data_IF_918375062823
#
_entry.id   IF_918375062823
#
_cell.length_a   1.000
_cell.length_b   1.000
_cell.length_c   1.000
_cell.angle_alpha   90.00
_cell.angle_beta   90.00
_cell.angle_gamma   90.00
#
_symmetry.space_group_name_H-M   'P 1'
#
loop_
_entity.id
_entity.type
_entity.pdbx_description
1 polymer ?
2 non-polymer ?
3 non-polymer ?
4 non-polymer ?
5 water ?
#
# COMPACT_ATOMS: atom_id res chain seq x y z
N UNK A 1 3.16 29.37 -29.31
CA UNK A 1 3.52 30.02 -28.05
C UNK A 1 2.85 31.37 -27.94
N UNK A 2 2.07 31.73 -28.95
CA UNK A 2 1.37 33.02 -28.98
C UNK A 2 -0.03 32.93 -28.40
N UNK A 3 -0.51 31.74 -28.04
CA UNK A 3 -1.85 31.57 -27.50
C UNK A 3 -1.84 30.65 -26.28
N UNK A 4 -0.74 30.70 -25.52
CA UNK A 4 -0.67 29.95 -24.27
C UNK A 4 -1.78 30.35 -23.31
N UNK A 5 -2.28 31.58 -23.40
CA UNK A 5 -3.36 31.97 -22.51
C UNK A 5 -4.58 31.09 -22.71
N UNK A 6 -4.83 30.65 -23.94
CA UNK A 6 -6.01 29.84 -24.19
C UNK A 6 -5.84 28.43 -23.61
N UNK A 7 -4.67 27.83 -23.77
CA UNK A 7 -4.44 26.52 -23.18
C UNK A 7 -4.55 26.57 -21.65
N UNK A 8 -3.97 27.60 -21.05
CA UNK A 8 -4.09 27.77 -19.60
C UNK A 8 -5.56 27.94 -19.21
N UNK A 9 -6.31 28.75 -19.96
CA UNK A 9 -7.72 28.95 -19.63
C UNK A 9 -8.46 27.63 -19.63
N UNK A 10 -8.26 26.83 -20.67
CA UNK A 10 -8.97 25.56 -20.79
C UNK A 10 -8.54 24.61 -19.70
N UNK A 11 -7.23 24.53 -19.42
CA UNK A 11 -6.76 23.59 -18.42
C UNK A 11 -7.16 24.02 -17.02
N UNK A 12 -7.20 25.31 -16.73
CA UNK A 12 -7.71 25.75 -15.43
C UNK A 12 -9.21 25.52 -15.31
N UNK A 13 -9.95 25.66 -16.40
CA UNK A 13 -11.36 25.29 -16.40
C UNK A 13 -11.49 23.81 -16.02
N UNK A 14 -10.73 22.94 -16.67
CA UNK A 14 -10.75 21.53 -16.31
C UNK A 14 -10.38 21.33 -14.85
N UNK A 15 -9.29 21.96 -14.42
CA UNK A 15 -8.81 21.75 -13.06
C UNK A 15 -9.80 22.26 -12.03
N UNK A 16 -10.53 23.33 -12.32
CA UNK A 16 -11.52 23.81 -11.37
C UNK A 16 -12.60 22.76 -11.10
N UNK A 17 -12.76 21.77 -11.99
CA UNK A 17 -13.71 20.67 -11.87
C UNK A 17 -13.10 19.38 -11.31
N UNK A 18 -11.82 19.41 -10.94
CA UNK A 18 -11.08 18.28 -10.42
C UNK A 18 -10.52 18.57 -9.03
N UNK A 19 -10.01 19.77 -8.83
CA UNK A 19 -9.32 20.13 -7.59
C UNK A 19 -10.34 20.37 -6.48
N UNK A 20 -10.06 19.83 -5.29
CA UNK A 20 -10.89 20.04 -4.12
C UNK A 20 -10.03 20.70 -3.05
N UNK A 21 -10.53 21.81 -2.52
CA UNK A 21 -9.81 22.57 -1.51
C UNK A 21 -10.24 22.11 -0.13
N UNK A 22 -9.32 22.18 0.84
CA UNK A 22 -9.60 21.64 2.17
C UNK A 22 -10.33 22.60 3.07
N UNK A 23 -10.96 22.04 4.09
CA UNK A 23 -11.44 22.82 5.21
C UNK A 23 -10.22 23.24 6.05
N UNK A 24 -10.36 24.28 6.80
CA UNK A 24 -9.24 24.72 7.61
C UNK A 24 -8.15 25.40 6.81
N UNK A 25 -7.17 25.87 7.56
CA UNK A 25 -6.34 26.98 7.15
C UNK A 25 -5.13 26.60 6.33
N UNK A 26 -4.88 27.41 5.31
CA UNK A 26 -3.75 27.19 4.43
C UNK A 26 -3.52 28.47 3.65
N UNK A 27 -2.40 28.51 2.94
CA UNK A 27 -1.99 29.62 2.09
C UNK A 27 -2.74 29.51 0.75
N UNK A 28 -3.75 30.35 0.58
CA UNK A 28 -4.57 30.29 -0.61
C UNK A 28 -3.79 30.63 -1.86
N UNK A 29 -2.83 31.54 -1.77
CA UNK A 29 -2.04 31.89 -2.93
C UNK A 29 -1.18 30.72 -3.37
N UNK A 30 -0.64 29.96 -2.42
CA UNK A 30 0.19 28.82 -2.79
C UNK A 30 -0.66 27.69 -3.37
N UNK A 31 -1.86 27.47 -2.83
CA UNK A 31 -2.75 26.50 -3.44
C UNK A 31 -3.04 26.89 -4.88
N UNK A 32 -3.30 28.17 -5.13
CA UNK A 32 -3.54 28.63 -6.49
C UNK A 32 -2.32 28.37 -7.37
N UNK A 33 -1.13 28.61 -6.82
CA UNK A 33 0.09 28.37 -7.60
C UNK A 33 0.25 26.90 -7.98
N UNK A 34 -0.15 25.98 -7.11
CA UNK A 34 -0.09 24.56 -7.44
C UNK A 34 -1.00 24.23 -8.59
N UNK A 35 -2.21 24.79 -8.59
CA UNK A 35 -3.13 24.55 -9.70
C UNK A 35 -2.57 25.15 -10.98
N UNK A 36 -1.96 26.33 -10.88
CA UNK A 36 -1.37 26.93 -12.07
C UNK A 36 -0.29 26.05 -12.68
N UNK A 37 0.51 25.40 -11.85
CA UNK A 37 1.54 24.50 -12.36
C UNK A 37 0.92 23.25 -12.99
N UNK A 38 -0.14 22.70 -12.38
CA UNK A 38 -0.85 21.57 -12.96
C UNK A 38 -1.41 21.92 -14.35
N UNK A 39 -1.73 23.20 -14.58
CA UNK A 39 -2.32 23.63 -15.85
C UNK A 39 -1.35 23.52 -17.01
N UNK A 40 -0.09 23.20 -16.76
CA UNK A 40 0.84 22.94 -17.84
C UNK A 40 0.66 21.55 -18.42
N UNK A 41 0.03 20.63 -17.70
CA UNK A 41 -0.17 19.26 -18.21
C UNK A 41 -1.09 19.29 -19.41
N UNK A 42 -0.82 18.43 -20.40
CA UNK A 42 -1.65 18.38 -21.60
C UNK A 42 -3.12 18.20 -21.22
N UNK A 43 -3.95 19.01 -21.82
CA UNK A 43 -5.37 19.00 -21.50
C UNK A 43 -6.05 17.66 -21.74
N UNK A 44 -5.56 16.88 -22.70
CA UNK A 44 -6.17 15.57 -22.95
C UNK A 44 -6.07 14.69 -21.71
N UNK A 45 -4.93 14.73 -21.02
CA UNK A 45 -4.79 13.94 -19.80
C UNK A 45 -5.70 14.47 -18.70
N UNK A 46 -5.73 15.80 -18.54
CA UNK A 46 -6.56 16.40 -17.50
C UNK A 46 -8.03 16.07 -17.72
N UNK A 47 -8.49 16.14 -18.96
CA UNK A 47 -9.89 15.81 -19.23
C UNK A 47 -10.18 14.32 -19.06
N UNK A 48 -9.18 13.47 -19.28
CA UNK A 48 -9.38 12.04 -19.01
C UNK A 48 -9.48 11.77 -17.52
N UNK A 49 -8.67 12.47 -16.70
CA UNK A 49 -8.82 12.37 -15.26
C UNK A 49 -10.21 12.81 -14.82
N UNK A 50 -10.68 13.93 -15.39
CA UNK A 50 -11.99 14.45 -15.04
C UNK A 50 -13.08 13.45 -15.39
N UNK A 51 -12.99 12.81 -16.54
CA UNK A 51 -14.00 11.84 -16.93
C UNK A 51 -14.06 10.68 -15.95
N UNK A 52 -12.92 10.29 -15.40
CA UNK A 52 -12.87 9.20 -14.44
C UNK A 52 -13.23 9.63 -13.03
N UNK A 53 -13.65 10.89 -12.84
CA UNK A 53 -14.06 11.43 -11.55
C UNK A 53 -12.93 11.44 -10.53
N UNK A 54 -11.71 11.56 -11.01
CA UNK A 54 -10.56 11.75 -10.14
C UNK A 54 -10.61 13.16 -9.56
N UNK A 55 -10.43 13.25 -8.26
CA UNK A 55 -10.33 14.53 -7.56
C UNK A 55 -8.88 14.71 -7.15
N UNK A 56 -8.38 15.92 -7.30
CA UNK A 56 -7.05 16.27 -6.81
C UNK A 56 -7.27 16.98 -5.47
N UNK A 57 -7.03 16.27 -4.38
CA UNK A 57 -7.31 16.80 -3.04
C UNK A 57 -6.09 17.56 -2.51
N UNK A 58 -6.23 18.86 -2.33
CA UNK A 58 -5.22 19.68 -1.69
C UNK A 58 -5.47 19.69 -0.20
N UNK A 59 -4.42 19.48 0.58
CA UNK A 59 -4.56 19.26 2.02
C UNK A 59 -3.95 20.40 2.82
N UNK A 60 -4.60 20.68 3.95
CA UNK A 60 -4.14 21.68 4.90
C UNK A 60 -3.22 21.13 5.99
N UNK A 61 -2.98 19.82 6.03
CA UNK A 61 -2.10 19.20 7.00
C UNK A 61 -1.53 17.90 6.47
N UNK A 62 -1.09 17.05 7.39
CA UNK A 62 -0.42 15.79 7.03
C UNK A 62 -1.36 14.87 6.28
N UNK A 63 -0.77 14.13 5.33
CA UNK A 63 -1.51 13.17 4.53
C UNK A 63 -2.27 12.18 5.40
N UNK A 64 -1.59 11.61 6.40
CA UNK A 64 -2.20 10.56 7.21
C UNK A 64 -3.20 11.09 8.22
N UNK A 65 -3.39 12.40 8.31
CA UNK A 65 -4.47 12.95 9.14
C UNK A 65 -5.79 13.06 8.37
N UNK A 66 -5.79 12.72 7.08
CA UNK A 66 -7.03 12.53 6.34
C UNK A 66 -7.55 11.12 6.59
N UNK A 67 -8.84 11.01 6.89
CA UNK A 67 -9.39 9.69 7.22
C UNK A 67 -9.06 8.65 6.16
N UNK A 68 -9.15 9.01 4.88
CA UNK A 68 -8.98 8.01 3.83
C UNK A 68 -7.53 7.51 3.72
N UNK A 69 -6.57 8.20 4.31
CA UNK A 69 -5.17 7.76 4.27
C UNK A 69 -4.66 7.37 5.64
N UNK A 70 -5.54 7.27 6.64
CA UNK A 70 -5.10 6.90 7.97
C UNK A 70 -4.49 5.50 8.00
N UNK A 71 -4.87 4.63 7.07
CA UNK A 71 -4.27 3.30 7.00
C UNK A 71 -2.77 3.36 6.73
N UNK A 72 -2.25 4.49 6.27
CA UNK A 72 -0.81 4.64 6.06
C UNK A 72 -0.07 5.14 7.29
N UNK A 73 -0.77 5.42 8.39
CA UNK A 73 -0.10 5.87 9.60
C UNK A 73 0.96 4.86 10.02
N UNK A 74 2.19 5.37 10.20
CA UNK A 74 3.28 4.54 10.64
C UNK A 74 3.89 3.64 9.59
N UNK A 75 3.36 3.62 8.40
CA UNK A 75 3.80 2.72 7.34
C UNK A 75 4.98 3.32 6.59
N UNK A 76 5.98 2.49 6.30
CA UNK A 76 7.16 2.94 5.57
C UNK A 76 6.92 2.86 4.07
N UNK A 77 7.09 3.94 3.32
CA UNK A 77 6.92 3.87 1.86
C UNK A 77 7.87 2.88 1.22
N UNK A 78 7.41 2.32 0.10
CA UNK A 78 8.26 1.53 -0.77
C UNK A 78 9.58 2.25 -1.02
N UNK A 79 10.68 1.53 -0.79
CA UNK A 79 12.00 2.06 -1.04
C UNK A 79 12.58 2.93 0.08
N UNK A 80 11.82 3.16 1.16
CA UNK A 80 12.25 4.01 2.26
C UNK A 80 12.69 3.22 3.50
N UNK A 81 12.92 1.92 3.34
CA UNK A 81 13.42 1.12 4.44
C UNK A 81 14.77 1.67 4.88
N UNK A 82 15.02 1.66 6.20
CA UNK A 82 16.27 2.16 6.73
C UNK A 82 16.32 3.63 6.99
N UNK A 83 15.26 4.38 6.69
CA UNK A 83 15.26 5.83 6.89
C UNK A 83 14.64 6.27 8.22
N UNK A 84 13.87 5.42 8.87
CA UNK A 84 13.14 5.89 10.03
C UNK A 84 11.96 6.79 9.72
N UNK A 85 11.64 7.00 8.45
CA UNK A 85 10.52 7.84 8.04
C UNK A 85 9.34 6.99 7.61
N UNK A 86 8.14 7.57 7.74
CA UNK A 86 6.91 6.87 7.37
C UNK A 86 6.05 7.80 6.53
N UNK A 87 4.91 7.28 6.07
CA UNK A 87 3.98 8.09 5.28
C UNK A 87 3.49 9.31 6.06
N UNK A 88 3.53 9.27 7.39
CA UNK A 88 3.17 10.45 8.18
C UNK A 88 3.99 11.65 7.74
N UNK A 89 5.22 11.41 7.26
CA UNK A 89 6.20 12.43 6.90
C UNK A 89 6.17 12.81 5.43
N UNK A 90 5.32 12.17 4.64
CA UNK A 90 5.33 12.30 3.18
C UNK A 90 4.18 13.20 2.75
N UNK A 91 4.42 14.21 1.92
CA UNK A 91 3.38 15.22 1.65
C UNK A 91 2.44 14.95 0.50
N UNK A 92 2.63 13.88 -0.27
CA UNK A 92 1.73 13.66 -1.38
C UNK A 92 1.74 12.21 -1.81
N UNK A 93 0.68 11.86 -2.50
CA UNK A 93 0.47 10.51 -3.02
C UNK A 93 -0.33 10.62 -4.30
N UNK A 94 -0.09 9.67 -5.20
CA UNK A 94 -0.83 9.58 -6.45
C UNK A 94 -0.96 8.14 -6.90
N UNK A 95 -2.02 7.86 -7.64
CA UNK A 95 -2.32 6.53 -8.12
C UNK A 95 -3.78 6.45 -8.46
N UNK A 96 -4.58 5.71 -7.67
CA UNK A 96 -6.02 5.72 -7.86
C UNK A 96 -6.65 7.01 -7.37
N UNK A 97 -5.96 7.75 -6.51
CA UNK A 97 -6.39 9.05 -6.01
C UNK A 97 -5.18 9.95 -6.06
N UNK A 98 -5.38 11.24 -5.76
CA UNK A 98 -4.29 12.21 -5.65
C UNK A 98 -4.54 13.07 -4.42
N UNK A 99 -3.53 13.18 -3.55
CA UNK A 99 -3.62 14.02 -2.36
C UNK A 99 -2.29 14.73 -2.18
N UNK A 100 -2.33 16.04 -1.89
CA UNK A 100 -1.16 16.91 -1.95
C UNK A 100 -1.19 17.95 -0.84
N UNK A 101 -0.17 18.00 -0.01
CA UNK A 101 -0.11 18.99 1.06
C UNK A 101 0.34 20.35 0.49
N UNK A 102 -0.50 21.37 0.71
CA UNK A 102 -0.23 22.72 0.23
C UNK A 102 1.02 23.25 0.88
N UNK A 103 1.91 23.81 0.07
CA UNK A 103 3.17 24.36 0.51
C UNK A 103 4.35 23.45 0.29
N UNK A 104 4.12 22.18 -0.07
CA UNK A 104 5.20 21.19 -0.13
C UNK A 104 5.59 20.84 -1.57
N UNK A 105 5.33 21.76 -2.51
CA UNK A 105 5.62 21.49 -3.92
C UNK A 105 7.09 21.24 -4.20
N UNK A 106 7.96 22.08 -3.66
CA UNK A 106 9.33 22.09 -4.15
C UNK A 106 10.10 20.87 -3.68
N UNK A 107 11.10 20.51 -4.47
CA UNK A 107 11.96 19.38 -4.16
C UNK A 107 12.54 19.54 -2.77
N UNK A 108 12.50 18.47 -1.99
CA UNK A 108 13.06 18.45 -0.66
C UNK A 108 12.07 18.72 0.44
N UNK A 109 10.83 19.12 0.11
CA UNK A 109 9.82 19.35 1.14
C UNK A 109 9.18 18.03 1.55
N UNK A 110 10.01 17.16 2.13
CA UNK A 110 9.54 15.85 2.51
C UNK A 110 9.48 14.83 1.39
N UNK A 111 9.92 15.18 0.18
CA UNK A 111 9.87 14.27 -0.95
C UNK A 111 10.97 14.67 -1.92
N UNK A 112 11.25 13.78 -2.87
CA UNK A 112 12.40 13.90 -3.76
C UNK A 112 12.05 14.38 -5.16
N UNK A 113 10.79 14.67 -5.46
CA UNK A 113 10.41 15.04 -6.81
C UNK A 113 10.74 16.50 -7.14
N UNK A 114 10.92 16.76 -8.43
CA UNK A 114 11.16 18.13 -8.89
C UNK A 114 9.97 19.01 -8.59
N UNK A 115 8.79 18.43 -8.50
CA UNK A 115 7.56 19.14 -8.17
C UNK A 115 6.55 18.10 -7.71
N UNK A 116 5.98 18.33 -6.53
CA UNK A 116 5.10 17.35 -5.91
C UNK A 116 3.86 17.11 -6.76
N UNK A 117 3.12 18.16 -7.09
CA UNK A 117 1.82 17.97 -7.72
C UNK A 117 1.95 17.32 -9.09
N UNK A 118 2.98 17.68 -9.85
CA UNK A 118 3.15 17.06 -11.17
C UNK A 118 3.54 15.59 -11.05
N UNK A 119 4.45 15.26 -10.13
CA UNK A 119 4.83 13.86 -9.93
C UNK A 119 3.63 13.03 -9.51
N UNK A 120 2.86 13.49 -8.52
CA UNK A 120 1.75 12.65 -8.04
C UNK A 120 0.65 12.53 -9.07
N UNK A 121 0.35 13.63 -9.77
CA UNK A 121 -0.66 13.56 -10.80
C UNK A 121 -0.21 12.65 -11.94
N UNK A 122 1.10 12.62 -12.22
CA UNK A 122 1.61 11.67 -13.22
C UNK A 122 1.30 10.24 -12.84
N UNK A 123 1.41 9.88 -11.56
CA UNK A 123 1.04 8.53 -11.13
C UNK A 123 -0.42 8.24 -11.47
N UNK A 124 -1.31 9.21 -11.25
CA UNK A 124 -2.72 9.03 -11.56
C UNK A 124 -2.94 8.91 -13.06
N UNK A 125 -2.21 9.70 -13.85
CA UNK A 125 -2.34 9.61 -15.30
C UNK A 125 -1.86 8.24 -15.80
N UNK A 126 -0.71 7.79 -15.31
CA UNK A 126 -0.20 6.46 -15.63
C UNK A 126 -1.25 5.40 -15.36
N UNK A 127 -1.86 5.42 -14.18
CA UNK A 127 -2.75 4.34 -13.77
C UNK A 127 -4.15 4.46 -14.38
N UNK A 128 -4.74 5.65 -14.32
CA UNK A 128 -6.15 5.85 -14.68
C UNK A 128 -6.32 6.07 -16.18
N UNK A 129 -5.42 6.83 -16.79
CA UNK A 129 -5.55 7.25 -18.17
C UNK A 129 -4.80 6.33 -19.12
N UNK A 130 -3.60 5.90 -18.75
CA UNK A 130 -2.68 5.20 -19.65
C UNK A 130 -2.55 3.72 -19.35
N UNK A 131 -3.42 3.16 -18.52
CA UNK A 131 -3.50 1.72 -18.27
C UNK A 131 -2.16 1.15 -17.80
N UNK A 132 -1.51 1.85 -16.87
CA UNK A 132 -0.23 1.42 -16.30
C UNK A 132 0.86 1.31 -17.36
N UNK A 133 0.96 2.36 -18.17
CA UNK A 133 1.94 2.41 -19.25
C UNK A 133 3.36 2.27 -18.72
N UNK A 134 3.62 2.64 -17.47
CA UNK A 134 4.97 2.51 -16.92
C UNK A 134 5.41 1.04 -16.80
N UNK A 135 4.48 0.10 -16.87
CA UNK A 135 4.77 -1.34 -16.82
C UNK A 135 4.70 -1.97 -18.20
N UNK A 136 4.50 -1.18 -19.25
CA UNK A 136 4.44 -1.71 -20.60
C UNK A 136 5.81 -2.17 -21.08
N UNK A 137 5.80 -3.08 -22.05
CA UNK A 137 7.05 -3.54 -22.65
C UNK A 137 7.81 -2.39 -23.30
N UNK A 138 7.09 -1.47 -23.93
CA UNK A 138 7.76 -0.33 -24.55
C UNK A 138 8.49 0.49 -23.51
N UNK A 139 7.79 0.83 -22.42
CA UNK A 139 8.45 1.66 -21.41
C UNK A 139 9.54 0.89 -20.69
N UNK A 140 9.37 -0.41 -20.49
CA UNK A 140 10.42 -1.18 -19.84
C UNK A 140 11.74 -1.04 -20.57
N UNK A 141 11.70 -1.06 -21.91
CA UNK A 141 12.94 -0.96 -22.67
C UNK A 141 13.56 0.42 -22.50
N UNK A 142 12.75 1.46 -22.53
CA UNK A 142 13.24 2.82 -22.31
C UNK A 142 13.82 2.95 -20.91
N UNK A 143 13.10 2.46 -19.91
CA UNK A 143 13.54 2.53 -18.52
C UNK A 143 14.86 1.79 -18.32
N UNK A 144 15.03 0.64 -18.98
CA UNK A 144 16.28 -0.09 -18.84
C UNK A 144 17.46 0.75 -19.28
N UNK A 145 17.29 1.60 -20.27
CA UNK A 145 18.37 2.43 -20.80
C UNK A 145 18.52 3.74 -20.03
N UNK A 146 17.41 4.43 -19.77
CA UNK A 146 17.43 5.82 -19.34
C UNK A 146 16.96 6.03 -17.91
N UNK A 147 16.55 4.98 -17.21
CA UNK A 147 15.88 5.09 -15.92
C UNK A 147 16.73 5.61 -14.78
N UNK A 148 18.06 5.64 -14.93
CA UNK A 148 18.91 6.22 -13.92
C UNK A 148 19.29 7.68 -14.21
N UNK A 149 18.92 8.21 -15.36
CA UNK A 149 19.52 9.44 -15.84
C UNK A 149 18.86 10.70 -15.29
N UNK A 150 17.81 10.59 -14.47
CA UNK A 150 17.34 11.68 -13.62
C UNK A 150 17.89 11.57 -12.20
N UNK A 151 18.85 10.69 -11.95
CA UNK A 151 19.39 10.48 -10.63
C UNK A 151 18.49 9.61 -9.76
N UNK A 152 18.73 9.72 -8.47
CA UNK A 152 18.07 8.88 -7.48
C UNK A 152 18.05 7.43 -7.94
N UNK A 153 19.24 6.90 -8.21
CA UNK A 153 19.38 5.65 -8.96
C UNK A 153 18.76 4.48 -8.21
N UNK A 154 18.74 4.50 -6.89
CA UNK A 154 18.20 3.39 -6.13
C UNK A 154 16.70 3.50 -5.89
N UNK A 155 16.07 4.53 -6.45
CA UNK A 155 14.64 4.74 -6.35
C UNK A 155 14.06 4.90 -7.76
N UNK A 156 14.30 6.03 -8.42
CA UNK A 156 13.86 6.19 -9.81
C UNK A 156 14.42 5.10 -10.71
N UNK A 157 15.65 4.67 -10.47
CA UNK A 157 16.29 3.70 -11.33
C UNK A 157 15.85 2.28 -11.13
N UNK A 158 15.07 2.03 -10.07
CA UNK A 158 14.62 0.71 -9.73
C UNK A 158 13.12 0.52 -9.97
N UNK A 159 12.31 1.58 -9.82
CA UNK A 159 10.86 1.49 -9.92
C UNK A 159 10.42 2.23 -11.17
N UNK A 160 10.04 1.54 -12.24
CA UNK A 160 9.65 2.26 -13.47
C UNK A 160 8.48 3.21 -13.30
N UNK A 161 7.55 2.89 -12.39
CA UNK A 161 6.44 3.81 -12.13
C UNK A 161 6.93 5.15 -11.58
N UNK A 162 8.02 5.14 -10.82
CA UNK A 162 8.57 6.38 -10.28
C UNK A 162 9.36 7.14 -11.35
N UNK A 163 10.14 6.43 -12.16
CA UNK A 163 10.81 7.08 -13.28
C UNK A 163 9.81 7.70 -14.25
N UNK A 164 8.71 7.00 -14.54
CA UNK A 164 7.66 7.61 -15.37
C UNK A 164 7.14 8.89 -14.75
N UNK A 165 6.80 8.85 -13.46
CA UNK A 165 6.18 10.02 -12.83
C UNK A 165 7.14 11.18 -12.78
N UNK A 166 8.41 10.92 -12.50
CA UNK A 166 9.39 11.99 -12.44
C UNK A 166 9.68 12.57 -13.81
N UNK A 167 9.79 11.71 -14.83
CA UNK A 167 10.02 12.19 -16.19
C UNK A 167 8.86 13.05 -16.65
N UNK A 168 7.65 12.61 -16.34
CA UNK A 168 6.45 13.39 -16.68
C UNK A 168 6.53 14.77 -16.05
N UNK A 169 6.94 14.84 -14.77
CA UNK A 169 7.05 16.12 -14.09
C UNK A 169 8.09 17.01 -14.75
N UNK A 170 9.26 16.46 -15.11
CA UNK A 170 10.24 17.24 -15.85
C UNK A 170 9.68 17.73 -17.18
N UNK A 171 8.93 16.86 -17.87
CA UNK A 171 8.41 17.25 -19.18
C UNK A 171 7.51 18.47 -19.05
N UNK A 172 6.71 18.55 -17.99
CA UNK A 172 5.64 19.53 -17.89
C UNK A 172 5.89 20.67 -16.93
N UNK A 173 6.93 20.65 -16.11
CA UNK A 173 7.06 21.71 -15.11
C UNK A 173 7.38 23.05 -15.74
N UNK A 174 8.50 23.13 -16.46
CA UNK A 174 8.87 24.39 -17.10
C UNK A 174 9.82 24.10 -18.26
N UNK A 175 10.20 25.14 -18.99
CA UNK A 175 11.00 24.91 -20.19
C UNK A 175 12.38 24.39 -19.83
N UNK A 176 12.90 24.80 -18.68
CA UNK A 176 14.21 24.33 -18.23
C UNK A 176 14.19 22.82 -17.97
N UNK A 177 13.24 22.35 -17.16
CA UNK A 177 13.18 20.91 -16.88
C UNK A 177 12.86 20.11 -18.16
N UNK A 178 12.02 20.66 -19.03
CA UNK A 178 11.70 19.98 -20.28
C UNK A 178 12.95 19.77 -21.13
N UNK A 179 13.76 20.80 -21.26
CA UNK A 179 15.02 20.69 -21.99
C UNK A 179 16.00 19.75 -21.30
N UNK A 180 16.04 19.77 -19.97
CA UNK A 180 16.91 18.85 -19.25
C UNK A 180 16.53 17.40 -19.50
N UNK A 181 15.22 17.10 -19.55
CA UNK A 181 14.79 15.75 -19.87
C UNK A 181 15.20 15.36 -21.27
N UNK A 182 15.01 16.25 -22.23
CA UNK A 182 15.41 15.94 -23.61
C UNK A 182 16.87 15.56 -23.68
N UNK A 183 17.72 16.31 -23.00
CA UNK A 183 19.16 16.04 -23.04
C UNK A 183 19.48 14.71 -22.35
N UNK A 184 18.95 14.50 -21.14
CA UNK A 184 19.35 13.35 -20.32
C UNK A 184 18.67 12.06 -20.73
N UNK A 185 17.41 12.13 -21.17
CA UNK A 185 16.57 10.97 -21.41
C UNK A 185 15.84 11.16 -22.74
N UNK A 186 16.59 11.13 -23.85
CA UNK A 186 15.96 11.47 -25.14
C UNK A 186 14.84 10.55 -25.57
N UNK A 187 14.98 9.24 -25.31
CA UNK A 187 13.91 8.33 -25.70
C UNK A 187 12.67 8.53 -24.84
N UNK A 188 12.86 8.80 -23.54
CA UNK A 188 11.74 9.07 -22.66
C UNK A 188 11.04 10.35 -23.10
N UNK A 189 11.83 11.36 -23.47
CA UNK A 189 11.28 12.61 -23.95
C UNK A 189 10.43 12.39 -25.20
N UNK A 190 10.96 11.63 -26.16
CA UNK A 190 10.23 11.36 -27.39
C UNK A 190 8.96 10.55 -27.11
N UNK A 191 9.08 9.58 -26.21
CA UNK A 191 7.93 8.79 -25.79
C UNK A 191 6.81 9.68 -25.24
N UNK A 192 7.16 10.63 -24.35
CA UNK A 192 6.15 11.51 -23.77
C UNK A 192 5.59 12.48 -24.81
N UNK A 193 6.45 13.00 -25.68
CA UNK A 193 5.98 13.90 -26.73
C UNK A 193 4.97 13.20 -27.63
N UNK A 194 5.26 11.94 -28.01
CA UNK A 194 4.36 11.24 -28.92
C UNK A 194 3.06 10.83 -28.24
N UNK A 195 3.09 10.54 -26.94
CA UNK A 195 1.85 10.19 -26.25
C UNK A 195 0.84 11.32 -26.37
N UNK A 196 1.31 12.57 -26.34
CA UNK A 196 0.46 13.74 -26.31
C UNK A 196 0.23 14.35 -27.69
N UNK A 197 0.86 13.82 -28.73
CA UNK A 197 0.77 14.40 -30.06
C UNK A 197 -0.63 14.26 -30.63
N UNK B 4 -3.46 2.18 -3.38
CA UNK B 4 -4.89 2.29 -3.71
C UNK B 4 -5.75 2.38 -2.46
N UNK B 5 -5.97 3.62 -2.02
CA UNK B 5 -6.84 3.89 -0.89
C UNK B 5 -8.28 3.47 -1.15
N UNK B 6 -8.71 3.40 -2.41
CA UNK B 6 -10.10 3.04 -2.65
C UNK B 6 -10.34 1.55 -2.41
N UNK B 7 -9.37 0.71 -2.78
CA UNK B 7 -9.47 -0.71 -2.47
C UNK B 7 -9.48 -0.94 -0.96
N UNK B 8 -8.66 -0.20 -0.21
CA UNK B 8 -8.69 -0.31 1.24
C UNK B 8 -10.09 -0.01 1.77
N UNK B 9 -10.70 1.08 1.33
CA UNK B 9 -12.02 1.40 1.86
C UNK B 9 -13.05 0.34 1.47
N UNK B 10 -12.96 -0.19 0.25
CA UNK B 10 -13.88 -1.27 -0.13
C UNK B 10 -13.71 -2.47 0.79
N UNK B 11 -12.46 -2.84 1.06
CA UNK B 11 -12.23 -3.99 1.92
C UNK B 11 -12.65 -3.71 3.36
N UNK B 12 -12.53 -2.46 3.82
CA UNK B 12 -13.06 -2.12 5.13
C UNK B 12 -14.56 -2.24 5.18
N UNK B 13 -15.25 -1.92 4.08
CA UNK B 13 -16.69 -2.15 4.00
C UNK B 13 -16.99 -3.62 4.24
N UNK B 14 -16.25 -4.51 3.57
CA UNK B 14 -16.40 -5.95 3.82
C UNK B 14 -16.10 -6.29 5.27
N UNK B 15 -15.00 -5.77 5.81
CA UNK B 15 -14.61 -6.08 7.19
C UNK B 15 -15.61 -5.57 8.22
N UNK B 16 -16.33 -4.51 7.91
CA UNK B 16 -17.34 -4.03 8.84
C UNK B 16 -18.41 -5.08 9.10
N UNK B 17 -18.56 -6.07 8.21
CA UNK B 17 -19.50 -7.18 8.35
C UNK B 17 -18.84 -8.45 8.90
N UNK B 18 -17.57 -8.38 9.29
CA UNK B 18 -16.78 -9.50 9.79
C UNK B 18 -16.26 -9.23 11.20
N UNK B 19 -15.67 -8.08 11.41
CA UNK B 19 -15.05 -7.76 12.68
C UNK B 19 -16.12 -7.48 13.72
N UNK B 20 -15.91 -8.00 14.93
CA UNK B 20 -16.76 -7.74 16.08
C UNK B 20 -15.90 -7.11 17.16
N UNK B 21 -16.34 -5.96 17.67
CA UNK B 21 -15.61 -5.20 18.67
C UNK B 21 -16.08 -5.63 20.06
N UNK B 22 -15.22 -5.52 21.07
CA UNK B 22 -15.56 -6.02 22.40
C UNK B 22 -16.34 -5.02 23.25
N UNK B 23 -16.99 -5.57 24.28
CA UNK B 23 -17.69 -4.73 25.24
C UNK B 23 -16.75 -3.91 26.10
N UNK B 24 -15.66 -4.52 26.57
CA UNK B 24 -14.78 -3.84 27.52
C UNK B 24 -13.90 -2.78 26.88
N UNK B 25 -13.10 -2.14 27.74
CA UNK B 25 -12.43 -0.91 27.35
C UNK B 25 -11.19 -1.26 26.54
N UNK B 26 -10.93 -0.47 25.50
CA UNK B 26 -9.76 -0.69 24.65
C UNK B 26 -9.49 0.60 23.88
N UNK B 27 -8.34 0.61 23.22
CA UNK B 27 -7.87 1.72 22.40
C UNK B 27 -8.56 1.61 21.03
N UNK B 28 -9.55 2.48 20.80
CA UNK B 28 -10.31 2.44 19.57
C UNK B 28 -9.46 2.74 18.35
N UNK B 29 -8.47 3.62 18.48
CA UNK B 29 -7.62 3.90 17.33
C UNK B 29 -6.79 2.69 16.95
N UNK B 30 -6.32 1.93 17.95
CA UNK B 30 -5.52 0.76 17.63
C UNK B 30 -6.38 -0.36 17.05
N UNK B 31 -7.61 -0.52 17.55
CA UNK B 31 -8.51 -1.48 16.91
C UNK B 31 -8.75 -1.12 15.46
N UNK B 32 -8.94 0.16 15.19
CA UNK B 32 -9.11 0.61 13.81
C UNK B 32 -7.88 0.32 12.98
N UNK B 33 -6.68 0.52 13.55
CA UNK B 33 -5.45 0.22 12.81
C UNK B 33 -5.35 -1.26 12.46
N UNK B 34 -5.82 -2.15 13.35
CA UNK B 34 -5.82 -3.57 13.04
C UNK B 34 -6.72 -3.88 11.84
N UNK B 35 -7.90 -3.24 11.82
CA UNK B 35 -8.80 -3.44 10.69
C UNK B 35 -8.18 -2.88 9.41
N UNK B 36 -7.47 -1.75 9.54
CA UNK B 36 -6.82 -1.18 8.36
C UNK B 36 -5.78 -2.15 7.80
N UNK B 37 -5.08 -2.87 8.68
CA UNK B 37 -4.09 -3.84 8.21
C UNK B 37 -4.75 -5.04 7.56
N UNK B 38 -5.85 -5.53 8.16
CA UNK B 38 -6.61 -6.60 7.53
C UNK B 38 -7.15 -6.19 6.16
N UNK B 39 -7.42 -4.90 5.96
CA UNK B 39 -8.03 -4.41 4.73
C UNK B 39 -7.08 -4.49 3.53
N UNK B 40 -5.80 -4.81 3.74
CA UNK B 40 -4.93 -5.05 2.62
C UNK B 40 -5.06 -6.45 2.05
N UNK B 41 -5.70 -7.39 2.76
CA UNK B 41 -5.92 -8.73 2.24
C UNK B 41 -6.80 -8.64 1.00
N UNK B 42 -6.53 -9.47 -0.01
CA UNK B 42 -7.34 -9.46 -1.22
C UNK B 42 -8.81 -9.57 -0.88
N UNK B 43 -9.62 -8.71 -1.49
CA UNK B 43 -11.04 -8.66 -1.18
C UNK B 43 -11.78 -9.96 -1.45
N UNK B 44 -11.32 -10.75 -2.41
CA UNK B 44 -12.00 -12.03 -2.66
C UNK B 44 -11.94 -12.93 -1.42
N UNK B 45 -10.80 -12.96 -0.72
CA UNK B 45 -10.69 -13.77 0.49
C UNK B 45 -11.60 -13.23 1.57
N UNK B 46 -11.64 -11.90 1.73
CA UNK B 46 -12.48 -11.30 2.75
C UNK B 46 -13.95 -11.58 2.49
N UNK B 47 -14.38 -11.48 1.23
CA UNK B 47 -15.79 -11.78 0.95
C UNK B 47 -16.12 -13.24 1.15
N UNK B 48 -15.13 -14.13 0.94
CA UNK B 48 -15.37 -15.55 1.22
C UNK B 48 -15.48 -15.80 2.72
N UNK B 49 -14.67 -15.11 3.53
CA UNK B 49 -14.84 -15.20 4.99
C UNK B 49 -16.22 -14.72 5.41
N UNK B 50 -16.67 -13.59 4.85
CA UNK B 50 -17.99 -13.05 5.16
C UNK B 50 -19.08 -14.05 4.76
N UNK B 51 -18.92 -14.72 3.61
CA UNK B 51 -19.92 -15.70 3.18
C UNK B 51 -20.06 -16.86 4.18
N UNK B 52 -18.94 -17.27 4.77
CA UNK B 52 -18.96 -18.35 5.75
C UNK B 52 -19.39 -17.87 7.13
N UNK B 53 -19.74 -16.60 7.27
CA UNK B 53 -20.19 -16.00 8.53
C UNK B 53 -19.12 -16.06 9.61
N UNK B 54 -17.85 -16.04 9.20
CA UNK B 54 -16.75 -15.94 10.14
C UNK B 54 -16.74 -14.54 10.74
N UNK B 55 -16.62 -14.48 12.06
CA UNK B 55 -16.44 -13.21 12.76
C UNK B 55 -15.00 -13.13 13.27
N UNK B 56 -14.38 -11.98 13.09
CA UNK B 56 -13.07 -11.72 13.64
C UNK B 56 -13.30 -10.95 14.95
N UNK B 57 -13.15 -11.65 16.07
CA UNK B 57 -13.42 -11.08 17.38
C UNK B 57 -12.18 -10.37 17.91
N UNK B 58 -12.25 -9.06 18.03
CA UNK B 58 -11.20 -8.29 18.70
C UNK B 58 -11.50 -8.26 20.18
N UNK B 59 -10.49 -8.50 21.00
CA UNK B 59 -10.66 -8.68 22.43
C UNK B 59 -10.06 -7.53 23.21
N UNK B 60 -10.75 -7.17 24.29
CA UNK B 60 -10.28 -6.12 25.19
C UNK B 60 -9.39 -6.66 26.31
N UNK B 61 -9.20 -7.96 26.39
CA UNK B 61 -8.37 -8.55 27.42
C UNK B 61 -7.81 -9.90 27.00
N UNK B 62 -7.46 -10.71 27.98
CA UNK B 62 -6.86 -12.01 27.71
C UNK B 62 -7.83 -12.90 26.94
N UNK B 63 -7.25 -13.76 26.10
CA UNK B 63 -8.05 -14.70 25.32
C UNK B 63 -8.93 -15.57 26.22
N UNK B 64 -8.37 -16.07 27.31
CA UNK B 64 -9.09 -17.00 28.17
C UNK B 64 -10.09 -16.32 29.09
N UNK B 65 -10.19 -15.00 29.03
CA UNK B 65 -11.26 -14.31 29.73
C UNK B 65 -12.51 -14.16 28.87
N UNK B 66 -12.45 -14.60 27.63
CA UNK B 66 -13.63 -14.73 26.79
C UNK B 66 -14.34 -16.04 27.09
N UNK B 67 -15.67 -15.97 27.27
CA UNK B 67 -16.43 -17.15 27.62
C UNK B 67 -16.12 -18.32 26.70
N UNK B 68 -16.08 -18.09 25.39
CA UNK B 68 -15.94 -19.21 24.48
C UNK B 68 -14.55 -19.84 24.53
N UNK B 69 -13.56 -19.17 25.12
CA UNK B 69 -12.21 -19.72 25.21
C UNK B 69 -11.80 -20.00 26.65
N UNK B 70 -12.72 -19.91 27.59
CA UNK B 70 -12.40 -20.11 29.01
C UNK B 70 -11.87 -21.52 29.27
N UNK B 71 -12.25 -22.47 28.44
CA UNK B 71 -11.76 -23.83 28.61
C UNK B 71 -10.25 -23.93 28.41
N UNK B 72 -9.62 -22.91 27.86
CA UNK B 72 -8.17 -22.90 27.65
C UNK B 72 -7.42 -22.34 28.85
N UNK B 73 -8.12 -21.86 29.87
CA UNK B 73 -7.45 -21.26 31.02
C UNK B 73 -6.50 -22.27 31.64
N UNK B 74 -5.24 -21.86 31.80
CA UNK B 74 -4.24 -22.69 32.43
C UNK B 74 -3.67 -23.79 31.55
N UNK B 75 -4.15 -23.95 30.34
CA UNK B 75 -3.65 -24.99 29.46
C UNK B 75 -2.34 -24.51 28.86
N UNK B 76 -1.34 -25.38 28.84
CA UNK B 76 -0.04 -25.05 28.30
C UNK B 76 -0.02 -25.41 26.81
N UNK B 77 0.23 -24.45 25.91
CA UNK B 77 0.32 -24.78 24.49
C UNK B 77 1.45 -25.76 24.20
N UNK B 78 1.30 -26.49 23.11
CA UNK B 78 2.35 -27.37 22.64
C UNK B 78 3.64 -26.58 22.44
N UNK B 79 4.74 -27.11 22.96
CA UNK B 79 6.03 -26.47 22.87
C UNK B 79 6.32 -25.43 23.93
N UNK B 80 5.37 -25.12 24.80
CA UNK B 80 5.54 -24.08 25.82
C UNK B 80 5.80 -24.63 27.20
N UNK B 81 6.10 -25.91 27.30
CA UNK B 81 6.38 -26.50 28.60
C UNK B 81 7.64 -25.85 29.18
N UNK B 82 7.62 -25.59 30.47
CA UNK B 82 8.75 -25.01 31.14
C UNK B 82 8.84 -23.51 31.05
N UNK B 83 7.93 -22.86 30.31
CA UNK B 83 7.99 -21.42 30.12
C UNK B 83 7.22 -20.66 31.19
N UNK B 84 6.37 -21.36 31.95
CA UNK B 84 5.44 -20.70 32.85
C UNK B 84 4.32 -19.97 32.16
N UNK B 85 4.23 -20.05 30.84
CA UNK B 85 3.19 -19.38 30.08
C UNK B 85 2.11 -20.39 29.72
N UNK B 86 0.89 -19.90 29.54
CA UNK B 86 -0.24 -20.73 29.19
C UNK B 86 -1.04 -20.03 28.09
N UNK B 87 -2.15 -20.65 27.68
CA UNK B 87 -3.03 -20.00 26.72
C UNK B 87 -3.54 -18.66 27.26
N UNK B 88 -3.51 -18.47 28.59
CA UNK B 88 -3.85 -17.17 29.17
C UNK B 88 -3.01 -16.07 28.55
N UNK B 89 -1.79 -16.39 28.15
CA UNK B 89 -0.80 -15.47 27.62
C UNK B 89 -0.78 -15.39 26.10
N UNK B 90 -1.65 -16.14 25.43
CA UNK B 90 -1.63 -16.22 23.97
C UNK B 90 -2.54 -15.13 23.47
N UNK B 91 -2.08 -14.24 22.58
CA UNK B 91 -2.86 -13.08 22.19
C UNK B 91 -3.81 -13.30 21.02
N UNK B 92 -3.73 -14.43 20.33
CA UNK B 92 -4.61 -14.66 19.20
C UNK B 92 -4.63 -16.10 18.78
N UNK B 93 -5.68 -16.44 18.04
CA UNK B 93 -5.80 -17.75 17.43
C UNK B 93 -6.64 -17.59 16.17
N UNK B 94 -6.41 -18.49 15.24
CA UNK B 94 -7.14 -18.48 13.98
C UNK B 94 -7.29 -19.89 13.46
N UNK B 95 -8.34 -20.08 12.68
CA UNK B 95 -8.69 -21.38 12.13
C UNK B 95 -10.16 -21.37 11.85
N UNK B 96 -10.92 -22.21 12.58
CA UNK B 96 -12.36 -22.21 12.45
C UNK B 96 -12.98 -20.92 12.98
N UNK B 97 -12.32 -20.28 13.95
CA UNK B 97 -12.70 -18.99 14.49
C UNK B 97 -11.47 -18.11 14.48
N UNK B 98 -11.64 -16.81 14.76
CA UNK B 98 -10.53 -15.88 14.89
C UNK B 98 -10.78 -14.96 16.09
N UNK B 99 -9.81 -14.88 17.00
CA UNK B 99 -9.89 -14.02 18.16
C UNK B 99 -8.53 -13.37 18.38
N UNK B 100 -8.52 -12.05 18.64
CA UNK B 100 -7.28 -11.25 18.57
C UNK B 100 -7.29 -10.16 19.64
N UNK B 101 -6.27 -10.12 20.50
CA UNK B 101 -6.21 -9.11 21.54
C UNK B 101 -5.73 -7.78 20.96
N UNK B 102 -6.54 -6.74 21.15
CA UNK B 102 -6.20 -5.41 20.66
C UNK B 102 -4.94 -4.92 21.34
N UNK B 103 -4.02 -4.41 20.55
CA UNK B 103 -2.76 -3.90 21.03
C UNK B 103 -1.60 -4.86 20.84
N UNK B 104 -1.86 -6.11 20.49
CA UNK B 104 -0.84 -7.15 20.46
C UNK B 104 -0.41 -7.51 19.05
N UNK B 105 -0.60 -6.59 18.11
CA UNK B 105 -0.29 -6.86 16.70
C UNK B 105 1.18 -7.18 16.48
N UNK B 106 2.07 -6.40 17.06
CA UNK B 106 3.46 -6.47 16.64
C UNK B 106 4.16 -7.72 17.17
N UNK B 107 5.17 -8.13 16.41
CA UNK B 107 5.98 -9.27 16.78
C UNK B 107 6.49 -9.13 18.21
N UNK B 108 6.40 -10.22 18.96
CA UNK B 108 6.87 -10.26 20.31
C UNK B 108 5.84 -9.96 21.37
N UNK B 109 4.65 -9.51 20.99
CA UNK B 109 3.58 -9.25 21.96
C UNK B 109 2.86 -10.56 22.30
N UNK B 110 3.62 -11.47 22.89
CA UNK B 110 3.09 -12.78 23.21
C UNK B 110 3.05 -13.76 22.06
N UNK B 111 3.61 -13.40 20.91
CA UNK B 111 3.58 -14.27 19.75
C UNK B 111 4.76 -13.89 18.86
N UNK B 112 5.03 -14.77 17.88
CA UNK B 112 6.21 -14.67 17.03
C UNK B 112 5.94 -14.16 15.62
N UNK B 113 4.72 -13.80 15.29
CA UNK B 113 4.38 -13.42 13.92
C UNK B 113 4.75 -11.96 13.62
N UNK B 114 4.96 -11.68 12.34
CA UNK B 114 5.22 -10.32 11.90
C UNK B 114 4.03 -9.41 12.18
N UNK B 115 2.85 -9.99 12.24
CA UNK B 115 1.63 -9.27 12.54
C UNK B 115 0.59 -10.29 12.98
N UNK B 116 0.01 -10.06 14.16
CA UNK B 116 -0.91 -11.03 14.75
C UNK B 116 -2.13 -11.22 13.87
N UNK B 117 -2.82 -10.14 13.54
CA UNK B 117 -4.12 -10.30 12.90
C UNK B 117 -4.00 -10.91 11.52
N UNK B 118 -2.95 -10.57 10.76
CA UNK B 118 -2.79 -11.18 9.44
C UNK B 118 -2.42 -12.66 9.55
N UNK B 119 -1.54 -13.03 10.47
CA UNK B 119 -1.17 -14.44 10.66
C UNK B 119 -2.40 -15.27 11.03
N UNK B 120 -3.16 -14.82 12.04
CA UNK B 120 -4.29 -15.61 12.50
C UNK B 120 -5.40 -15.65 11.46
N UNK B 121 -5.66 -14.51 10.81
CA UNK B 121 -6.67 -14.51 9.76
C UNK B 121 -6.25 -15.40 8.59
N UNK B 122 -4.94 -15.49 8.32
CA UNK B 122 -4.47 -16.41 7.30
C UNK B 122 -4.82 -17.85 7.63
N UNK B 123 -4.73 -18.26 8.91
CA UNK B 123 -5.16 -19.60 9.26
C UNK B 123 -6.64 -19.81 8.92
N UNK B 124 -7.48 -18.79 9.18
CA UNK B 124 -8.90 -18.93 8.86
C UNK B 124 -9.12 -19.02 7.36
N UNK B 125 -8.38 -18.23 6.58
CA UNK B 125 -8.50 -18.29 5.13
C UNK B 125 -8.04 -19.66 4.61
N UNK B 126 -6.90 -20.15 5.09
CA UNK B 126 -6.42 -21.48 4.75
C UNK B 126 -7.50 -22.53 4.97
N UNK B 127 -8.10 -22.54 6.17
CA UNK B 127 -9.02 -23.59 6.58
C UNK B 127 -10.42 -23.41 6.00
N UNK B 128 -10.96 -22.20 6.06
CA UNK B 128 -12.35 -21.98 5.68
C UNK B 128 -12.49 -21.75 4.17
N UNK B 129 -11.58 -21.01 3.57
CA UNK B 129 -11.70 -20.56 2.18
C UNK B 129 -10.92 -21.47 1.23
N UNK B 130 -9.72 -21.89 1.62
CA UNK B 130 -8.80 -22.56 0.71
C UNK B 130 -8.70 -24.06 0.96
N UNK B 131 -9.60 -24.65 1.75
CA UNK B 131 -9.66 -26.11 1.91
C UNK B 131 -8.34 -26.69 2.40
N UNK B 132 -7.74 -26.04 3.39
CA UNK B 132 -6.46 -26.48 3.95
C UNK B 132 -5.38 -26.59 2.90
N UNK B 133 -5.25 -25.53 2.09
CA UNK B 133 -4.24 -25.49 1.03
C UNK B 133 -2.83 -25.64 1.58
N UNK B 134 -2.60 -25.27 2.83
CA UNK B 134 -1.26 -25.41 3.39
C UNK B 134 -0.84 -26.87 3.53
N UNK B 135 -1.79 -27.81 3.48
CA UNK B 135 -1.50 -29.22 3.51
C UNK B 135 -1.59 -29.86 2.13
N UNK B 136 -1.75 -29.06 1.08
CA UNK B 136 -1.81 -29.58 -0.27
C UNK B 136 -0.45 -30.08 -0.73
N UNK B 137 -0.47 -30.98 -1.70
CA UNK B 137 0.77 -31.48 -2.28
C UNK B 137 1.56 -30.35 -2.93
N UNK B 138 0.88 -29.41 -3.60
CA UNK B 138 1.59 -28.29 -4.21
C UNK B 138 2.32 -27.47 -3.15
N UNK B 139 1.62 -27.13 -2.08
CA UNK B 139 2.26 -26.32 -1.05
C UNK B 139 3.32 -27.10 -0.30
N UNK B 140 3.11 -28.41 -0.09
CA UNK B 140 4.12 -29.22 0.58
C UNK B 140 5.47 -29.16 -0.14
N UNK B 141 5.45 -29.23 -1.48
CA UNK B 141 6.69 -29.14 -2.25
C UNK B 141 7.37 -27.79 -2.05
N UNK B 142 6.58 -26.71 -2.06
CA UNK B 142 7.13 -25.37 -1.84
C UNK B 142 7.70 -25.26 -0.44
N UNK B 143 6.95 -25.73 0.55
CA UNK B 143 7.37 -25.70 1.94
C UNK B 143 8.64 -26.49 2.17
N UNK B 144 8.78 -27.64 1.51
CA UNK B 144 9.99 -28.43 1.69
C UNK B 144 11.21 -27.62 1.29
N UNK B 145 11.07 -26.75 0.29
CA UNK B 145 12.19 -25.96 -0.21
C UNK B 145 12.37 -24.66 0.57
N UNK B 146 11.27 -23.94 0.83
CA UNK B 146 11.34 -22.55 1.27
C UNK B 146 10.88 -22.36 2.69
N UNK B 147 10.42 -23.41 3.38
CA UNK B 147 9.71 -23.29 4.64
C UNK B 147 10.54 -22.82 5.82
N UNK B 148 11.86 -22.83 5.73
CA UNK B 148 12.72 -22.30 6.77
C UNK B 148 13.14 -20.87 6.51
N UNK B 149 12.80 -20.30 5.36
CA UNK B 149 13.47 -19.07 4.94
C UNK B 149 12.86 -17.81 5.53
N UNK B 150 11.80 -17.91 6.32
CA UNK B 150 11.34 -16.82 7.17
C UNK B 150 11.84 -16.98 8.59
N UNK B 151 12.75 -17.93 8.82
CA UNK B 151 13.26 -18.20 10.15
C UNK B 151 12.32 -19.05 10.99
N UNK B 152 12.54 -18.99 12.30
CA UNK B 152 11.82 -19.83 13.25
C UNK B 152 11.77 -21.28 12.75
N UNK B 153 12.97 -21.84 12.52
CA UNK B 153 13.09 -23.08 11.75
C UNK B 153 12.42 -24.26 12.41
N UNK B 154 12.35 -24.27 13.73
CA UNK B 154 11.79 -25.42 14.43
C UNK B 154 10.28 -25.28 14.62
N UNK B 155 9.69 -24.22 14.07
CA UNK B 155 8.25 -24.02 14.12
C UNK B 155 7.70 -23.76 12.72
N UNK B 156 7.99 -22.59 12.14
CA UNK B 156 7.59 -22.34 10.76
C UNK B 156 8.15 -23.40 9.82
N UNK B 157 9.39 -23.85 10.07
CA UNK B 157 10.01 -24.82 9.17
C UNK B 157 9.50 -26.24 9.32
N UNK B 158 8.68 -26.48 10.34
CA UNK B 158 8.18 -27.82 10.64
C UNK B 158 6.70 -27.96 10.33
N UNK B 159 5.92 -26.90 10.47
CA UNK B 159 4.47 -26.96 10.31
C UNK B 159 4.08 -26.16 9.07
N UNK B 160 3.70 -26.81 7.97
CA UNK B 160 3.34 -26.02 6.78
C UNK B 160 2.20 -25.05 7.02
N UNK B 161 1.26 -25.37 7.92
CA UNK B 161 0.16 -24.44 8.21
C UNK B 161 0.69 -23.13 8.78
N UNK B 162 1.77 -23.19 9.56
CA UNK B 162 2.34 -22.00 10.13
C UNK B 162 3.17 -21.22 9.13
N UNK B 163 3.97 -21.94 8.31
CA UNK B 163 4.68 -21.26 7.23
C UNK B 163 3.72 -20.58 6.26
N UNK B 164 2.60 -21.24 5.93
CA UNK B 164 1.58 -20.59 5.09
C UNK B 164 1.09 -19.31 5.73
N UNK B 165 0.72 -19.38 7.01
CA UNK B 165 0.10 -18.22 7.66
C UNK B 165 1.08 -17.05 7.75
N UNK B 166 2.34 -17.35 8.07
CA UNK B 166 3.35 -16.32 8.17
C UNK B 166 3.67 -15.73 6.81
N UNK B 167 3.77 -16.58 5.78
CA UNK B 167 4.01 -16.09 4.42
C UNK B 167 2.88 -15.19 3.96
N UNK B 168 1.64 -15.60 4.24
CA UNK B 168 0.48 -14.76 3.91
C UNK B 168 0.59 -13.40 4.58
N UNK B 169 0.97 -13.38 5.85
CA UNK B 169 1.13 -12.12 6.57
C UNK B 169 2.20 -11.25 5.95
N UNK B 170 3.35 -11.83 5.58
CA UNK B 170 4.37 -11.04 4.87
C UNK B 170 3.81 -10.49 3.56
N UNK B 171 3.08 -11.32 2.83
CA UNK B 171 2.59 -10.89 1.53
C UNK B 171 1.70 -9.67 1.66
N UNK B 172 0.89 -9.61 2.71
CA UNK B 172 -0.15 -8.60 2.83
C UNK B 172 0.11 -7.49 3.85
N UNK B 173 1.15 -7.55 4.68
CA UNK B 173 1.30 -6.51 5.69
C UNK B 173 1.68 -5.17 5.07
N UNK B 174 2.81 -5.09 4.38
CA UNK B 174 3.25 -3.83 3.79
C UNK B 174 4.20 -4.12 2.65
N UNK B 175 4.70 -3.06 1.99
CA UNK B 175 5.53 -3.25 0.80
C UNK B 175 6.87 -3.88 1.16
N UNK B 176 7.41 -3.57 2.34
CA UNK B 176 8.67 -4.14 2.77
C UNK B 176 8.55 -5.66 2.94
N UNK B 177 7.56 -6.11 3.71
CA UNK B 177 7.44 -7.54 3.97
C UNK B 177 7.10 -8.29 2.69
N UNK B 178 6.32 -7.67 1.82
CA UNK B 178 5.99 -8.29 0.53
C UNK B 178 7.26 -8.51 -0.29
N UNK B 179 8.11 -7.48 -0.37
CA UNK B 179 9.38 -7.60 -1.09
C UNK B 179 10.29 -8.63 -0.44
N UNK B 180 10.34 -8.64 0.89
CA UNK B 180 11.16 -9.60 1.61
C UNK B 180 10.72 -11.03 1.32
N UNK B 181 9.42 -11.26 1.27
CA UNK B 181 8.94 -12.59 0.92
C UNK B 181 9.34 -12.96 -0.51
N UNK B 182 9.17 -12.03 -1.46
CA UNK B 182 9.55 -12.34 -2.83
C UNK B 182 11.01 -12.77 -2.90
N UNK B 183 11.88 -12.12 -2.15
CA UNK B 183 13.30 -12.42 -2.22
C UNK B 183 13.65 -13.72 -1.51
N UNK B 184 13.07 -13.97 -0.34
CA UNK B 184 13.45 -15.14 0.46
C UNK B 184 12.75 -16.40 0.00
N UNK B 185 11.50 -16.28 -0.46
CA UNK B 185 10.61 -17.41 -0.75
C UNK B 185 9.91 -17.13 -2.07
N UNK B 186 10.65 -17.13 -3.19
CA UNK B 186 10.02 -16.76 -4.48
C UNK B 186 8.91 -17.68 -4.94
N UNK B 187 9.02 -18.99 -4.69
CA UNK B 187 7.94 -19.89 -5.09
C UNK B 187 6.70 -19.65 -4.24
N UNK B 188 6.88 -19.38 -2.95
CA UNK B 188 5.76 -19.08 -2.08
C UNK B 188 5.08 -17.78 -2.53
N UNK B 189 5.89 -16.79 -2.87
CA UNK B 189 5.37 -15.53 -3.35
C UNK B 189 4.53 -15.73 -4.62
N UNK B 190 5.08 -16.46 -5.60
CA UNK B 190 4.36 -16.67 -6.84
C UNK B 190 3.07 -17.44 -6.60
N UNK B 191 3.12 -18.44 -5.70
CA UNK B 191 1.94 -19.21 -5.33
C UNK B 191 0.85 -18.29 -4.78
N UNK B 192 1.21 -17.37 -3.87
CA UNK B 192 0.20 -16.48 -3.30
C UNK B 192 -0.30 -15.48 -4.33
N UNK B 193 0.59 -14.98 -5.19
CA UNK B 193 0.17 -14.08 -6.24
C UNK B 193 -0.84 -14.76 -7.14
N UNK B 194 -0.59 -16.00 -7.52
CA UNK B 194 -1.50 -16.70 -8.44
C UNK B 194 -2.82 -17.06 -7.76
N UNK B 195 -2.80 -17.38 -6.47
CA UNK B 195 -4.04 -17.66 -5.76
C UNK B 195 -5.02 -16.51 -5.82
N UNK B 196 -4.52 -15.28 -5.81
CA UNK B 196 -5.38 -14.10 -5.78
C UNK B 196 -5.74 -13.60 -7.16
N UNK B 197 -5.20 -14.20 -8.22
CA UNK B 197 -5.58 -13.82 -9.57
C UNK B 197 -7.00 -14.31 -9.84
#
# INVERSE_FOLDING_TARGET
SHMDSTTIQQNKDTLSQIVVFPTGNYDKNEANAMVNRLANIDGKYLNALKQNNLKIKLLSGKLTDEKEYAYLKGVVPKGWEGTGKTWDDVPGLGGSTVALRIGFSNKGKGHDAINLELHETAHAIDHIVLNDISKSAQFKQIFAKEGRSLGNVNYLGVYPEEFFAESFAYYYLNQDTNSKLKSACPQTYSFLQNLAK
SHMDSTTIQQNKDTLSQIVVFPTGNYDKNEANAMVNRLANIDGKYLNALKQNNLKIKLLSGKLTDEKEYAYLKGVVPKGWEGTGKTWDDVPGLGGSTVALRIGFSNKGKGHDAINLELHETAHAIDHIVLNDISKSAQFKQIFAKEGRSLGNVNYLGVYPEEFFAESFAYYYLNQDTNSKLKSACPQTYSFLQNLAK
#
